data_IF_765727743146
#
_entry.id   IF_765727743146
#
_cell.length_a   1.000
_cell.length_b   1.000
_cell.length_c   1.000
_cell.angle_alpha   90.00
_cell.angle_beta   90.00
_cell.angle_gamma   90.00
#
_symmetry.space_group_name_H-M   'P 1'
#
loop_
_entity.id
_entity.type
_entity.pdbx_description
1 polymer ?
#
# COMPACT_ATOMS: atom_id res chain seq x y z
N UNK A 1 -15.53 4.54 -22.41
CA UNK A 1 -15.17 3.88 -21.35
C UNK A 1 -13.56 4.03 -21.24
N UNK A 2 -12.66 4.36 -20.52
CA UNK A 2 -11.06 4.02 -20.78
C UNK A 2 -10.54 2.67 -20.64
N UNK A 3 -10.25 1.62 -21.84
CA UNK A 3 -9.79 0.89 -21.91
C UNK A 3 -8.78 0.26 -20.49
N UNK A 4 -9.36 -0.33 -19.61
CA UNK A 4 -8.43 -1.38 -18.43
C UNK A 4 -7.44 -1.62 -18.71
N UNK A 5 -6.01 -1.27 -18.28
CA UNK A 5 -4.73 -2.15 -18.23
C UNK A 5 -4.86 -3.28 -17.63
N UNK A 6 -4.27 -4.39 -18.25
CA UNK A 6 -4.03 -5.70 -17.73
C UNK A 6 -2.13 -5.78 -17.64
N UNK A 7 -1.61 -5.37 -16.11
CA UNK A 7 -0.13 -5.65 -16.44
C UNK A 7 0.10 -7.27 -16.62
N UNK A 8 1.48 -7.30 -17.75
CA UNK A 8 1.77 -8.82 -18.14
C UNK A 8 2.75 -9.26 -17.27
N UNK A 9 3.70 -8.66 -16.28
CA UNK A 9 4.79 -8.99 -15.67
C UNK A 9 4.56 -8.41 -14.46
N UNK A 10 4.01 -7.43 -13.94
CA UNK A 10 3.76 -7.42 -12.56
C UNK A 10 2.40 -8.02 -12.02
N UNK A 11 2.42 -9.13 -11.10
CA UNK A 11 0.98 -9.33 -10.65
C UNK A 11 -0.24 -9.20 -9.78
N UNK A 12 0.23 -7.75 -9.13
CA UNK A 12 -0.04 -7.41 -7.88
C UNK A 12 0.61 -5.85 -7.28
N UNK A 13 -0.02 -4.74 -6.62
CA UNK A 13 0.68 -3.73 -6.22
C UNK A 13 0.82 -3.62 -4.75
N UNK A 14 1.71 -3.13 -4.01
CA UNK A 14 1.23 -3.09 -2.89
C UNK A 14 1.97 -1.82 -2.04
N UNK A 15 1.05 -0.79 -2.06
CA UNK A 15 1.54 0.93 -1.42
C UNK A 15 1.78 0.89 0.15
N UNK A 16 3.11 0.84 0.59
CA UNK A 16 2.86 1.27 2.06
C UNK A 16 3.44 2.74 2.07
N UNK A 17 3.16 3.00 3.26
CA UNK A 17 3.77 5.08 4.09
C UNK A 17 3.03 5.07 5.33
N UNK A 18 3.13 5.99 5.51
CA UNK A 18 2.34 6.92 6.72
C UNK A 18 1.07 6.91 6.83
N UNK A 19 0.36 6.94 7.87
CA UNK A 19 -0.79 7.05 7.98
C UNK A 19 -1.31 8.10 7.56
N UNK A 20 -2.37 8.24 6.17
CA UNK A 20 -2.73 9.78 5.67
C UNK A 20 -1.69 9.97 4.53
N UNK A 21 -1.00 8.90 3.88
CA UNK A 21 0.05 9.26 2.90
C UNK A 21 -0.60 9.76 1.55
N UNK A 22 -2.00 8.80 1.29
CA UNK A 22 -2.86 8.94 0.71
C UNK A 22 -2.97 7.50 -0.77
N UNK A 23 -2.01 6.75 0.42
CA UNK A 23 -2.25 5.00 -0.34
C UNK A 23 -3.69 4.33 -0.35
N UNK A 24 -4.87 4.58 0.38
CA UNK A 24 -6.26 3.97 0.29
C UNK A 24 -6.71 4.82 -1.01
N UNK A 25 -6.42 6.39 -1.15
CA UNK A 25 -6.64 6.76 -2.32
C UNK A 25 -6.19 6.20 -3.25
N UNK A 26 -4.84 5.94 -3.56
CA UNK A 26 -4.02 5.12 -4.66
C UNK A 26 -4.68 4.10 -4.94
N UNK A 27 -4.61 3.08 -3.89
CA UNK A 27 -5.27 1.93 -4.03
C UNK A 27 -6.75 1.98 -4.64
N UNK A 28 -7.56 2.79 -4.56
CA UNK A 28 -8.91 2.78 -4.58
C UNK A 28 -8.57 3.71 -6.40
N UNK A 29 -7.71 4.38 -7.12
CA UNK A 29 -7.50 5.18 -7.72
C UNK A 29 -7.20 3.97 -9.14
N UNK A 30 -6.15 3.41 -8.90
CA UNK A 30 -5.65 2.34 -9.62
C UNK A 30 -6.08 1.00 -9.50
N UNK A 31 -7.10 0.75 -8.88
CA UNK A 31 -8.22 -0.05 -9.16
C UNK A 31 -9.03 -0.06 -10.49
N UNK A 32 -9.54 1.03 -10.22
CA UNK A 32 -9.91 1.68 -11.82
C UNK A 32 -9.49 1.50 -12.98
N UNK A 33 -8.33 1.82 -12.95
CA UNK A 33 -7.47 1.43 -14.28
C UNK A 33 -6.77 0.49 -14.63
N UNK A 34 -7.21 -0.77 -13.64
CA UNK A 34 -6.03 -2.28 -13.88
C UNK A 34 -7.64 -3.04 -13.93
N UNK A 35 -7.63 -4.00 -14.76
CA UNK A 35 -8.67 -4.93 -15.31
C UNK A 35 -8.47 -6.23 -13.72
N UNK A 36 -9.61 -6.74 -13.73
CA UNK A 36 -9.36 -7.93 -12.26
C UNK A 36 -9.07 -6.92 -11.51
N UNK A 37 -8.66 -5.97 -10.82
CA UNK A 37 -7.72 -5.61 -9.27
C UNK A 37 -9.42 -5.84 -8.23
N UNK A 38 -8.47 -6.17 -7.80
CA UNK A 38 -8.86 -5.82 -5.86
C UNK A 38 -8.24 -5.41 -5.03
N UNK A 39 -9.24 -4.52 -4.44
CA UNK A 39 -8.01 -3.83 -3.43
C UNK A 39 -8.24 -4.59 -1.84
N UNK A 40 -6.83 -4.35 -1.07
CA UNK A 40 -6.68 -4.89 -0.14
C UNK A 40 -6.31 -3.73 0.57
N UNK A 41 -7.35 -2.98 1.48
CA UNK A 41 -6.50 -1.76 1.98
C UNK A 41 -6.56 -2.63 3.75
N UNK A 42 -5.31 -2.13 4.29
CA UNK A 42 -5.28 -2.69 5.94
C UNK A 42 -6.20 -2.40 6.89
N UNK A 43 -6.62 -1.00 6.78
CA UNK A 43 -7.45 -1.04 8.01
C UNK A 43 -8.71 -2.12 7.85
N UNK A 44 -9.42 -2.46 6.80
CA UNK A 44 -10.39 -3.23 6.29
C UNK A 44 -9.87 -4.58 6.37
N UNK A 45 -8.57 -4.83 6.19
CA UNK A 45 -8.43 -6.47 6.92
C UNK A 45 -8.20 -6.23 8.34
N UNK A 46 -8.01 -5.07 9.14
CA UNK A 46 -8.02 -4.68 10.45
C UNK A 46 -9.29 -5.25 11.30
N UNK A 47 -10.16 -4.11 10.07
CA UNK A 47 -11.46 -4.09 10.77
C UNK A 47 -12.16 -5.59 10.54
N UNK A 48 -11.76 -6.66 9.63
CA UNK A 48 -12.63 -7.88 9.40
C UNK A 48 -12.02 -9.01 9.62
N UNK A 49 -10.69 -9.49 9.49
CA UNK A 49 -9.71 -10.13 9.09
C UNK A 49 -8.92 -10.51 10.41
N UNK A 50 -8.24 -9.18 11.04
CA UNK A 50 -7.56 -8.80 11.93
C UNK A 50 -8.17 -8.19 13.14
N UNK A 51 -8.89 -8.39 13.66
CA UNK A 51 -9.65 -8.43 15.28
C UNK A 51 -8.84 -8.43 16.22
N UNK A 52 -8.19 -9.46 16.71
CA UNK A 52 -7.29 -10.04 17.75
C UNK A 52 -6.07 -9.35 17.49
N UNK A 53 -5.76 -8.42 16.51
CA UNK A 53 -4.39 -7.85 16.40
C UNK A 53 -4.65 -6.24 16.77
N UNK A 54 -3.52 -5.71 17.90
CA UNK A 54 -3.26 -4.46 18.30
C UNK A 54 -2.44 -4.16 17.06
N UNK A 55 -1.47 -2.46 17.65
CA UNK A 55 -0.55 -1.61 16.95
C UNK A 55 0.77 -1.97 17.27
N UNK A 56 1.47 -2.89 18.00
CA UNK A 56 2.40 -3.38 18.92
C UNK A 56 3.22 -4.12 17.07
N UNK A 57 4.82 -4.46 17.39
CA UNK A 57 5.53 -4.30 16.04
C UNK A 57 5.26 -6.02 15.94
N UNK A 58 5.04 -7.03 16.55
CA UNK A 58 4.55 -8.25 16.49
C UNK A 58 3.22 -8.48 15.61
N UNK A 59 2.50 -7.48 15.59
CA UNK A 59 0.83 -7.52 15.70
C UNK A 59 0.79 -7.26 13.91
N UNK A 60 1.82 -5.51 14.09
CA UNK A 60 1.89 -5.56 12.63
C UNK A 60 2.48 -6.15 11.46
N UNK A 61 3.64 -6.85 11.82
CA UNK A 61 3.98 -7.93 11.39
C UNK A 61 3.18 -9.11 10.47
N UNK A 62 1.87 -9.63 11.56
CA UNK A 62 1.29 -10.17 11.54
C UNK A 62 0.24 -9.87 10.58
N UNK A 63 -0.46 -8.39 10.95
CA UNK A 63 -1.11 -8.08 9.83
C UNK A 63 -0.47 -7.92 8.57
N UNK A 64 0.42 -7.49 8.13
CA UNK A 64 0.88 -7.37 6.86
C UNK A 64 1.19 -9.52 6.32
N UNK A 65 1.43 -9.97 7.06
CA UNK A 65 1.76 -11.24 6.91
C UNK A 65 0.52 -11.98 6.02
N UNK A 66 -0.77 -11.41 7.06
CA UNK A 66 -2.23 -11.59 6.61
C UNK A 66 -2.82 -11.25 5.49
N UNK A 67 -2.36 -9.63 4.91
CA UNK A 67 -2.62 -8.84 3.68
C UNK A 67 -2.05 -9.53 2.64
N UNK A 68 -0.69 -10.25 2.79
CA UNK A 68 0.30 -11.00 1.88
C UNK A 68 -0.60 -12.23 1.64
N UNK A 69 -0.88 -12.82 2.27
CA UNK A 69 -2.27 -14.29 2.19
C UNK A 69 -3.21 -14.13 1.16
N UNK A 70 -3.95 -12.57 1.55
CA UNK A 70 -5.07 -12.25 1.06
C UNK A 70 -4.70 -12.56 -0.24
N UNK A 71 -3.47 -11.40 -0.62
CA UNK A 71 -3.28 -10.98 -2.08
C UNK A 71 -3.31 -12.55 -2.55
N UNK A 72 -1.97 -13.21 -2.11
CA UNK A 72 -1.52 -14.18 -2.68
C UNK A 72 -3.20 -15.12 -3.48
N UNK A 73 -4.18 -15.56 -2.55
CA UNK A 73 -5.41 -16.11 -2.47
C UNK A 73 -6.02 -14.96 -4.35
N UNK A 74 -6.29 -13.82 -4.08
CA UNK A 74 -6.52 -13.00 -5.03
C UNK A 74 -5.31 -13.52 -6.57
N UNK A 75 -4.21 -13.47 -6.41
CA UNK A 75 -3.62 -13.61 -7.55
C UNK A 75 -3.62 -15.40 -8.10
N UNK A 76 -4.42 -16.55 -7.24
CA UNK A 76 -4.49 -17.95 -7.41
C UNK A 76 -5.90 -17.50 -8.41
N UNK A 77 -6.32 -16.86 -8.16
CA UNK A 77 -8.19 -16.37 -8.52
C UNK A 77 -7.98 -15.48 -9.88
N UNK A 78 -6.59 -15.23 -10.14
CA UNK A 78 -6.58 -14.49 -11.44
C UNK A 78 -7.28 -12.97 -11.31
N UNK A 79 -7.59 -12.85 -10.15
CA UNK A 79 -7.45 -11.22 -10.09
C UNK A 79 -5.92 -10.62 -9.16
N UNK A 80 -5.96 -9.30 -9.69
CA UNK A 80 -4.81 -8.41 -9.43
C UNK A 80 -4.56 -7.87 -8.37
N UNK A 81 -4.35 -7.92 -7.08
CA UNK A 81 -4.59 -7.76 -5.67
C UNK A 81 -3.66 -6.15 -5.75
N UNK A 82 -4.31 -5.03 -5.16
CA UNK A 82 -3.91 -3.67 -4.51
C UNK A 82 -3.83 -3.75 -3.41
N UNK A 83 -2.61 -3.87 -2.92
CA UNK A 83 -2.38 -3.93 -1.33
C UNK A 83 -2.21 -2.60 -0.75
N UNK A 84 -2.37 -2.01 0.63
CA UNK A 84 -2.09 -1.40 1.41
C UNK A 84 -1.46 -1.18 2.45
N UNK A 85 -0.68 -0.85 3.37
CA UNK A 85 -0.50 -1.42 4.74
C UNK A 85 0.81 0.25 4.96
N UNK A 86 0.65 0.40 6.35
CA UNK A 86 1.49 1.45 7.28
C UNK A 86 2.87 0.69 7.40
N UNK A 87 3.02 -0.47 7.50
CA UNK A 87 4.54 -1.12 7.49
C UNK A 87 4.66 -1.75 6.46
N UNK A 88 5.60 -2.21 6.37
CA UNK A 88 6.86 -3.21 5.60
C UNK A 88 7.93 -3.71 6.27
N UNK A 89 8.38 -4.68 5.83
CA UNK A 89 9.80 -5.40 6.28
C UNK A 89 10.58 -5.60 4.88
N UNK A 90 11.76 -6.03 4.91
CA UNK A 90 12.69 -6.31 3.56
C UNK A 90 12.35 -7.61 3.65
N UNK A 91 11.65 -8.78 4.63
CA UNK A 91 11.13 -10.44 4.14
C UNK A 91 10.51 -10.01 3.20
N UNK A 92 9.10 -9.00 3.97
CA UNK A 92 8.44 -9.11 2.77
C UNK A 92 8.00 -7.96 1.59
N UNK A 93 9.11 -7.17 1.49
CA UNK A 93 9.51 -7.06 0.05
C UNK A 93 10.25 -8.03 -0.89
N UNK A 94 11.34 -8.90 -0.39
CA UNK A 94 11.59 -9.91 -1.35
C UNK A 94 10.64 -10.78 -1.36
N UNK A 95 9.90 -11.45 -0.46
CA UNK A 95 8.37 -12.17 -0.85
C UNK A 95 7.68 -11.60 -1.83
N UNK A 96 7.59 -10.19 -1.78
CA UNK A 96 6.31 -10.01 -3.10
C UNK A 96 7.26 -9.25 -4.45
N UNK A 97 8.58 -9.46 -4.57
CA UNK A 97 9.40 -9.20 -5.60
C UNK A 97 9.29 -11.02 -6.12
N UNK A 98 9.48 -12.26 -5.43
CA UNK A 98 9.24 -13.53 -5.88
C UNK A 98 8.18 -14.03 -6.58
N UNK A 99 6.96 -12.82 -5.52
CA UNK A 99 5.75 -13.39 -6.22
C UNK A 99 5.17 -12.67 -7.67
N UNK A 100 5.78 -11.25 -8.19
CA UNK A 100 5.95 -10.39 -9.08
C UNK A 100 4.82 -8.96 -8.82
N UNK A 101 4.88 -8.58 -7.31
CA UNK A 101 4.07 -7.76 -6.58
C UNK A 101 5.04 -6.84 -6.74
N UNK A 102 4.55 -5.45 -7.02
CA UNK A 102 5.41 -4.10 -7.12
C UNK A 102 4.93 -3.34 -5.53
N UNK A 103 6.53 -3.13 -5.09
CA UNK A 103 6.37 -2.71 -3.66
C UNK A 103 6.45 -1.46 -3.88
N UNK A 104 5.43 -0.33 -3.78
CA UNK A 104 5.73 1.25 -4.21
C UNK A 104 5.81 1.89 -2.51
N UNK A 105 6.59 3.19 -2.31
CA UNK A 105 6.41 3.82 -1.25
C UNK A 105 5.55 4.97 -1.43
N UNK A 106 4.28 5.39 -0.69
CA UNK A 106 3.64 6.71 -0.46
C UNK A 106 4.26 7.39 0.00
N UNK A 107 4.95 9.06 -0.10
CA UNK A 107 5.29 9.39 0.41
C UNK A 107 4.71 10.86 0.62
N UNK A 108 4.59 11.72 1.63
CA UNK A 108 3.70 12.56 2.20
C UNK A 108 4.71 13.56 2.84
N UNK A 109 4.41 15.23 2.96
CA UNK A 109 4.95 15.86 3.71
C UNK A 109 4.93 15.62 5.06
N UNK A 110 5.73 15.36 5.97
CA UNK A 110 5.43 15.34 7.96
C UNK A 110 4.38 16.08 8.23
N UNK A 111 4.99 17.56 7.79
CA UNK A 111 3.74 18.63 8.17
C UNK A 111 2.62 18.85 7.74
N UNK A 112 2.55 17.90 6.59
CA UNK A 112 0.99 17.91 6.26
C UNK A 112 0.04 16.67 6.82
N UNK A 113 0.64 15.70 7.12
CA UNK A 113 0.10 14.54 7.97
C UNK A 113 -0.26 15.16 9.25
N UNK A 114 0.60 15.80 9.64
CA UNK A 114 0.19 16.49 11.38
C UNK A 114 -1.12 17.28 11.38
N UNK A 115 -1.10 17.78 10.14
CA UNK A 115 -2.59 18.88 10.10
C UNK A 115 -4.07 17.88 9.67
N UNK A 116 -3.76 16.72 9.07
CA UNK A 116 -4.52 16.04 8.62
C UNK A 116 -5.03 14.94 9.74
N UNK A 117 -3.73 14.00 10.56
CA UNK A 117 -4.43 12.88 11.32
C UNK A 117 -3.80 13.58 12.65
N UNK A 118 -4.85 13.48 13.62
CA UNK A 118 -4.64 13.62 15.31
C UNK A 118 -3.46 12.27 16.07
N UNK A 119 -3.57 11.38 15.30
CA UNK A 119 -2.96 9.92 15.41
C UNK A 119 -0.92 10.58 15.10
N UNK A 120 -0.54 11.36 14.94
CA UNK A 120 0.76 12.00 14.83
C UNK A 120 1.01 13.18 16.29
N UNK A 121 0.00 12.93 17.05
CA UNK A 121 -0.14 13.85 18.59
C UNK A 121 -0.06 13.05 19.42
N UNK A 122 0.16 11.50 19.25
CA UNK A 122 0.14 10.16 20.61
C UNK A 122 1.45 10.06 20.28
N UNK A 123 1.70 9.43 20.98
CA UNK A 123 3.44 8.91 21.58
C UNK A 123 3.58 7.56 21.55
N UNK A 124 2.28 6.82 21.64
CA UNK A 124 2.78 5.58 21.33
C UNK A 124 2.54 4.68 20.23
N UNK A 125 3.41 3.85 19.80
CA UNK A 125 3.36 2.42 18.43
C UNK A 125 3.11 3.25 17.44
N UNK A 126 3.12 4.69 16.94
CA UNK A 126 2.77 5.09 15.63
C UNK A 126 4.40 5.44 15.08
N UNK A 127 3.92 4.95 13.70
CA UNK A 127 4.92 5.05 12.89
C UNK A 127 5.00 6.27 12.17
N UNK A 128 6.30 6.94 12.08
CA UNK A 128 6.80 7.88 12.02
C UNK A 128 6.76 8.71 13.08
N UNK A 129 6.57 8.42 14.59
CA UNK A 129 6.56 9.23 15.90
C UNK A 129 8.31 8.75 16.49
N UNK A 130 7.09 7.46 17.29
CA UNK A 130 7.97 6.62 17.74
C UNK A 130 8.40 5.00 17.59
N UNK A 131 8.04 4.53 16.15
CA UNK A 131 8.63 3.81 15.22
C UNK A 131 8.93 4.49 14.20
N UNK A 132 10.14 3.59 13.53
CA UNK A 132 10.79 4.19 12.48
C UNK A 132 9.85 3.58 11.27
N UNK A 133 9.24 4.45 10.42
CA UNK A 133 9.46 3.97 8.35
C UNK A 133 10.34 3.81 7.90
N UNK A 134 11.00 2.35 8.10
CA UNK A 134 12.06 2.09 7.33
C UNK A 134 12.32 2.48 5.83
N UNK A 135 13.36 3.11 4.92
CA UNK A 135 13.86 3.16 3.51
C UNK A 135 14.04 1.66 2.70
N UNK A 136 13.17 1.02 2.28
CA UNK A 136 13.86 -0.51 1.58
C UNK A 136 14.04 -0.08 0.12
N UNK A 137 14.28 0.71 -0.08
CA UNK A 137 14.88 1.02 -1.75
C UNK A 137 14.21 0.67 -2.75
N UNK A 138 12.34 0.70 -2.16
CA UNK A 138 11.61 0.68 -2.94
C UNK A 138 11.20 2.02 -4.05
N UNK A 139 10.59 1.92 -5.38
CA UNK A 139 9.87 3.01 -5.82
C UNK A 139 9.41 3.99 -4.69
N UNK A 140 9.15 5.30 -5.15
CA UNK A 140 8.56 6.10 -4.25
C UNK A 140 7.57 7.02 -5.25
N UNK A 141 6.54 7.30 -4.94
CA UNK A 141 5.73 7.90 -5.31
C UNK A 141 5.36 9.32 -4.57
N UNK A 142 5.45 10.26 -4.85
CA UNK A 142 5.57 12.44 -3.95
C UNK A 142 3.70 11.90 -4.23
N UNK A 143 3.27 12.09 -2.79
CA UNK A 143 1.80 12.74 -2.37
C UNK A 143 1.82 14.32 -2.13
N UNK A 144 1.73 14.90 -2.90
CA UNK A 144 2.14 16.90 -2.45
C UNK A 144 0.80 17.36 -2.11
N UNK A 145 -0.23 16.38 -2.37
CA UNK A 145 -2.00 16.44 -2.01
C UNK A 145 -2.67 17.11 -2.86
N UNK A 146 -1.63 17.47 -4.14
CA UNK A 146 -2.95 18.12 -5.25
C UNK A 146 -3.28 17.34 -6.13
N UNK A 147 -3.73 17.66 -7.14
CA UNK A 147 -4.25 16.59 -8.71
C UNK A 147 -3.25 16.28 -9.21
N UNK A 148 -1.95 16.45 -9.06
CA UNK A 148 -0.69 15.83 -9.37
C UNK A 148 -0.41 14.50 -9.42
N UNK A 149 -0.67 13.93 -7.79
CA UNK A 149 -0.93 12.75 -7.48
C UNK A 149 -1.41 11.70 -8.36
N UNK A 150 -2.97 12.09 -8.64
CA UNK A 150 -3.58 10.92 -10.08
C UNK A 150 -2.56 10.67 -10.97
N UNK A 151 -2.11 12.09 -11.68
CA UNK A 151 -1.13 12.02 -12.87
C UNK A 151 0.29 10.48 -12.77
N UNK A 152 0.59 11.22 -11.63
CA UNK A 152 1.49 10.15 -11.18
C UNK A 152 1.55 8.56 -11.02
N UNK A 153 0.31 8.41 -10.13
CA UNK A 153 -0.39 7.40 -10.38
C UNK A 153 -0.79 6.49 -11.88
N UNK A 154 -1.75 7.68 -12.38
CA UNK A 154 -1.52 6.95 -13.96
C UNK A 154 -0.45 6.61 -15.00
N UNK A 155 0.77 7.55 -14.59
CA UNK A 155 2.29 7.31 -15.19
C UNK A 155 2.75 6.11 -14.64
N UNK A 156 2.55 5.86 -13.44
CA UNK A 156 3.04 4.07 -12.59
C UNK A 156 2.57 3.19 -13.39
N UNK A 157 0.91 3.12 -13.45
CA UNK A 157 0.28 2.21 -13.80
C UNK A 157 0.65 1.44 -15.42
N UNK A 158 1.00 2.99 -16.63
CA UNK A 158 1.15 2.73 -17.53
C UNK A 158 2.55 1.62 -17.57
N UNK A 159 3.73 2.48 -16.94
CA UNK A 159 4.84 1.91 -16.78
C UNK A 159 5.40 0.71 -16.54
N UNK A 160 3.98 -0.10 -15.45
CA UNK A 160 4.22 -1.43 -15.30
C UNK A 160 3.28 -2.28 -16.31
N UNK A 161 2.54 -1.42 -17.28
CA UNK A 161 1.85 -2.23 -18.53
C UNK A 161 2.81 -3.00 -19.46
N UNK A 162 3.89 -2.28 -19.68
CA UNK A 162 4.28 -2.65 -20.64
C UNK A 162 5.50 -4.06 -20.26
#
# INVERSE_FOLDING_TARGET
>A
MSKKILPKTTKGLWFYGLAGSGKTFASSHVCLLIDRSFVIDGDVVRKFVSKDLAYSAADRATQTARIFGIGKIAIVNQMFPIMSSVSMSDDLVLKCANDRIAVIQIKRPFEQLKKVRDLYREEKNVVGVDLPLADFNTPTLENDGTRNFESILVDYVKSIAT
#
